data_IF_341063907006
#
_entry.id   IF_341063907006
#
_cell.length_a   1.000
_cell.length_b   1.000
_cell.length_c   1.000
_cell.angle_alpha   90.00
_cell.angle_beta   90.00
_cell.angle_gamma   90.00
#
_symmetry.space_group_name_H-M   'P 1'
#
loop_
_entity.id
_entity.type
_entity.pdbx_description
1 polymer ?
#
# COMPACT_ATOMS: atom_id res chain seq x y z
N UNK A 1 20.97 1.53 -14.84
CA UNK A 1 20.63 1.57 -13.24
C UNK A 1 20.24 2.82 -13.22
N UNK A 2 19.06 2.42 -12.35
CA UNK A 2 17.62 3.73 -12.07
C UNK A 2 18.20 4.67 -11.18
N UNK A 3 19.01 5.76 -11.73
CA UNK A 3 19.53 6.98 -11.11
C UNK A 3 18.80 7.85 -9.63
N UNK A 4 17.38 7.54 -9.44
CA UNK A 4 16.10 7.87 -8.54
C UNK A 4 16.75 7.31 -7.27
N UNK A 5 17.36 5.92 -7.41
CA UNK A 5 18.24 5.35 -5.88
C UNK A 5 19.00 6.06 -5.34
N UNK A 6 19.46 6.82 -6.09
CA UNK A 6 20.37 7.72 -5.25
C UNK A 6 20.27 8.91 -4.52
N UNK A 7 19.04 9.46 -4.56
CA UNK A 7 18.72 9.90 -4.08
C UNK A 7 18.56 9.27 -1.98
N UNK A 8 18.16 7.84 -2.09
CA UNK A 8 18.46 7.67 -0.69
C UNK A 8 19.66 7.26 0.26
N UNK A 9 20.58 8.05 -0.72
CA UNK A 9 22.18 8.19 -0.39
C UNK A 9 22.56 9.71 0.51
N UNK A 10 20.83 10.77 0.76
CA UNK A 10 20.93 11.67 1.50
C UNK A 10 21.35 11.44 2.85
N UNK A 11 22.23 12.04 3.37
CA UNK A 11 22.75 12.02 4.95
C UNK A 11 21.40 11.91 5.38
N UNK A 12 20.46 12.56 5.77
CA UNK A 12 19.20 12.54 6.08
C UNK A 12 18.19 10.68 6.36
N UNK A 13 18.21 10.76 5.16
CA UNK A 13 17.67 9.38 4.82
C UNK A 13 18.74 8.24 5.54
N UNK A 14 20.09 8.29 5.14
CA UNK A 14 20.99 7.36 5.59
C UNK A 14 20.89 7.11 7.36
N UNK A 15 20.74 8.86 7.80
CA UNK A 15 20.36 8.68 9.63
C UNK A 15 19.30 7.95 10.32
N UNK A 16 17.93 8.02 8.69
CA UNK A 16 16.93 7.14 9.31
C UNK A 16 17.18 5.72 9.69
N UNK A 17 17.83 5.12 8.07
CA UNK A 17 18.38 4.16 7.78
C UNK A 17 18.91 3.05 9.57
N UNK A 18 19.88 4.03 10.07
CA UNK A 18 20.58 3.28 10.79
C UNK A 18 20.39 3.47 12.20
N UNK A 19 18.51 4.29 11.92
CA UNK A 19 17.87 4.37 13.44
C UNK A 19 18.68 5.90 14.23
N UNK A 20 19.52 6.80 13.62
CA UNK A 20 19.45 7.40 14.53
C UNK A 20 18.96 8.79 14.81
N UNK A 21 17.79 8.85 13.40
CA UNK A 21 16.98 9.56 13.32
C UNK A 21 15.56 9.06 14.40
N UNK A 22 14.62 10.09 14.89
CA UNK A 22 13.66 9.96 15.98
C UNK A 22 13.01 10.87 15.52
N UNK A 23 11.62 10.64 15.53
CA UNK A 23 11.02 11.70 14.85
C UNK A 23 9.22 11.80 16.54
N UNK A 24 9.01 10.79 17.17
CA UNK A 24 7.61 11.16 18.31
C UNK A 24 7.40 9.64 18.75
N UNK A 25 6.98 9.99 19.82
CA UNK A 25 6.68 8.96 20.92
C UNK A 25 5.11 8.14 20.70
N UNK A 26 5.06 6.99 20.21
CA UNK A 26 4.35 6.24 19.64
C UNK A 26 3.45 5.92 21.17
N UNK A 27 2.10 6.27 21.49
CA UNK A 27 1.39 5.65 22.79
C UNK A 27 0.63 4.83 22.19
N UNK A 28 0.04 3.77 22.74
CA UNK A 28 -1.29 2.65 22.66
C UNK A 28 -2.61 3.68 22.91
N UNK A 29 -2.09 4.32 23.87
CA UNK A 29 -3.76 5.08 24.42
C UNK A 29 -3.12 6.32 25.03
N UNK A 30 -4.12 7.10 25.97
CA UNK A 30 -3.67 8.30 26.60
C UNK A 30 -3.54 8.11 27.91
N UNK A 31 -4.07 6.80 28.38
CA UNK A 31 -3.78 6.20 29.85
C UNK A 31 -2.93 5.41 30.22
N UNK A 32 -1.86 4.58 29.06
CA UNK A 32 -0.83 3.83 28.78
C UNK A 32 0.61 4.68 28.54
N UNK A 33 1.14 4.10 30.01
CA UNK A 33 2.58 5.15 30.43
C UNK A 33 3.40 4.86 29.56
N UNK A 34 3.40 3.49 28.90
CA UNK A 34 4.57 2.98 27.88
C UNK A 34 4.55 3.92 26.63
N UNK A 35 5.48 4.01 26.06
CA UNK A 35 5.79 4.99 24.88
C UNK A 35 6.55 4.20 24.17
N UNK A 36 6.43 3.92 22.66
CA UNK A 36 7.61 3.73 21.67
C UNK A 36 8.48 4.61 21.02
N UNK A 37 9.64 4.22 20.59
CA UNK A 37 10.67 5.49 20.14
C UNK A 37 10.14 5.26 18.10
N UNK A 38 9.20 6.02 17.68
CA UNK A 38 9.12 6.12 16.55
C UNK A 38 10.38 6.35 15.86
N UNK A 39 11.31 5.25 15.38
CA UNK A 39 12.37 5.14 14.84
C UNK A 39 12.72 3.98 14.20
N UNK A 40 13.82 3.68 12.47
CA UNK A 40 13.95 2.13 13.01
C UNK A 40 14.81 2.09 14.34
N UNK A 41 15.46 0.50 14.14
CA UNK A 41 16.06 -0.30 15.24
C UNK A 41 17.12 -0.34 14.64
N UNK A 42 18.13 0.66 15.71
CA UNK A 42 19.57 1.04 15.80
C UNK A 42 20.29 0.14 15.37
N UNK A 43 21.07 0.60 14.43
CA UNK A 43 22.26 -0.74 13.92
C UNK A 43 23.75 0.24 14.16
N UNK A 44 24.55 -0.64 14.48
CA UNK A 44 25.77 -0.70 15.68
C UNK A 44 26.79 -0.68 13.91
N UNK A 45 27.78 -0.37 13.97
CA UNK A 45 28.85 -0.71 13.04
C UNK A 45 28.97 -2.03 12.61
N UNK A 46 29.02 -2.76 13.24
CA UNK A 46 29.12 -4.45 13.17
C UNK A 46 27.99 -4.83 12.79
N UNK A 47 26.57 -4.45 12.86
CA UNK A 47 25.21 -4.66 12.37
C UNK A 47 25.35 -4.48 11.04
N UNK A 48 25.77 -3.11 10.60
CA UNK A 48 25.43 -2.68 9.21
C UNK A 48 26.87 -3.56 8.75
N UNK A 49 27.77 -3.65 8.91
CA UNK A 49 28.64 -4.64 8.44
C UNK A 49 27.97 -6.41 8.04
N UNK A 50 27.45 -7.27 8.94
CA UNK A 50 26.52 -8.33 8.78
C UNK A 50 25.48 -8.11 7.56
N UNK A 51 24.91 -7.00 7.59
CA UNK A 51 23.79 -6.74 6.57
C UNK A 51 24.51 -6.46 5.58
N UNK A 52 25.94 -6.24 4.96
CA UNK A 52 26.50 -5.31 3.66
C UNK A 52 27.17 -7.36 3.39
N UNK A 53 27.80 -7.91 4.44
CA UNK A 53 27.75 -9.62 3.94
C UNK A 53 26.44 -10.42 3.44
N UNK A 54 24.82 -10.29 4.17
CA UNK A 54 24.19 -10.75 3.48
C UNK A 54 23.77 -10.58 2.39
N UNK A 55 24.02 -9.24 2.08
CA UNK A 55 24.00 -8.49 0.48
C UNK A 55 24.65 -8.87 -0.29
N UNK A 56 25.50 -9.36 0.07
CA UNK A 56 27.36 -9.71 -1.07
C UNK A 56 28.44 -9.39 -1.01
N UNK A 57 28.42 -7.83 -0.39
CA UNK A 57 29.31 -6.82 0.05
C UNK A 57 30.12 -7.26 1.25
N UNK A 58 31.42 -7.61 0.99
CA UNK A 58 32.63 -7.83 2.34
C UNK A 58 33.11 -6.81 2.71
N UNK A 59 32.24 -6.18 3.70
CA UNK A 59 32.49 -5.30 4.66
C UNK A 59 33.22 -5.35 6.03
N UNK A 60 34.30 -4.88 6.58
CA UNK A 60 34.98 -4.76 8.10
C UNK A 60 35.14 -4.11 8.81
N UNK A 61 34.42 -4.16 9.66
CA UNK A 61 34.41 -3.16 10.83
C UNK A 61 36.02 -2.96 11.64
N UNK A 62 36.60 -2.10 11.77
CA UNK A 62 37.76 -1.80 12.08
C UNK A 62 38.06 -0.96 13.16
N UNK A 63 38.28 -1.37 14.40
CA UNK A 63 38.54 -0.47 15.96
C UNK A 63 39.54 0.51 15.38
N UNK A 64 39.82 1.55 16.04
CA UNK A 64 40.46 2.39 15.87
C UNK A 64 40.68 3.49 14.25
N UNK A 65 39.76 3.01 14.24
CA UNK A 65 39.76 3.88 12.06
C UNK A 65 38.39 3.78 11.28
N UNK A 66 37.17 3.30 12.01
CA UNK A 66 36.44 2.56 11.38
C UNK A 66 35.54 4.17 10.69
N UNK A 67 35.57 3.93 9.80
CA UNK A 67 33.85 4.78 9.06
C UNK A 67 32.94 4.94 9.77
N UNK A 68 32.02 6.46 9.97
CA UNK A 68 31.33 6.69 10.76
C UNK A 68 29.85 5.89 10.06
N UNK A 69 29.02 5.50 10.92
CA UNK A 69 27.77 4.09 10.83
C UNK A 69 26.98 4.52 9.06
N UNK A 70 26.92 6.03 8.98
CA UNK A 70 26.34 6.66 7.78
C UNK A 70 27.25 6.07 6.72
N UNK A 71 27.99 6.27 6.67
CA UNK A 71 29.36 6.34 5.37
C UNK A 71 29.63 4.37 5.32
N UNK A 72 29.00 3.68 6.26
CA UNK A 72 29.23 2.53 5.98
C UNK A 72 27.68 2.01 5.44
N UNK A 73 26.70 2.57 6.18
CA UNK A 73 25.25 2.38 5.53
C UNK A 73 25.11 3.00 3.83
N UNK A 74 25.60 3.91 3.47
CA UNK A 74 25.82 4.46 2.27
C UNK A 74 26.64 3.87 1.05
N UNK A 75 27.86 3.16 1.93
CA UNK A 75 28.52 2.25 0.83
C UNK A 75 27.63 0.80 0.71
N UNK A 76 26.29 0.14 1.32
CA UNK A 76 25.31 -0.51 1.28
C UNK A 76 24.30 -0.10 0.06
N UNK A 77 24.03 1.09 0.46
CA UNK A 77 23.00 0.99 -0.31
C UNK A 77 23.72 1.80 -1.54
N UNK A 78 25.01 2.17 -1.78
CA UNK A 78 25.68 2.55 -3.41
C UNK A 78 25.87 0.90 -3.84
N UNK A 79 26.73 -0.18 -2.95
CA UNK A 79 26.76 -1.15 -3.52
C UNK A 79 25.25 -2.08 -4.10
N UNK A 80 24.43 -1.75 -3.04
CA UNK A 80 22.49 -2.68 -3.40
C UNK A 80 22.51 -1.76 -4.76
N UNK A 81 22.31 -0.52 -4.89
CA UNK A 81 21.86 0.22 -6.00
C UNK A 81 22.79 -0.61 -7.85
N UNK A 82 24.07 -0.64 -7.21
CA UNK A 82 25.06 -1.10 -8.56
C UNK A 82 24.37 -2.54 -8.85
N UNK A 83 24.45 -3.27 -7.62
CA UNK A 83 24.11 -4.51 -8.12
C UNK A 83 22.19 -5.09 -8.14
N UNK A 84 21.46 -3.78 -8.33
CA UNK A 84 19.81 -4.40 -8.33
C UNK A 84 19.29 -4.52 -7.09
N UNK A 85 19.76 -5.00 -6.04
CA UNK A 85 19.38 -5.14 -4.77
C UNK A 85 18.73 -4.19 -3.87
N UNK A 86 18.94 -3.14 -4.16
CA UNK A 86 18.18 -1.66 -3.65
C UNK A 86 17.22 -2.39 -2.86
N UNK A 87 15.93 -2.59 -3.93
CA UNK A 87 14.60 -2.69 -3.46
C UNK A 87 14.64 -4.46 -2.27
N UNK A 88 15.35 -5.35 -2.52
CA UNK A 88 16.12 -5.97 -1.56
C UNK A 88 16.31 -5.75 -0.05
N UNK A 89 17.34 -4.63 -0.11
CA UNK A 89 17.91 -4.49 1.34
C UNK A 89 16.53 -3.23 1.80
N UNK A 90 15.98 -2.57 1.52
CA UNK A 90 14.68 -1.52 1.50
C UNK A 90 14.11 -2.91 2.15
N UNK A 91 13.34 -3.52 1.82
CA UNK A 91 12.34 -4.74 2.24
C UNK A 91 13.12 -5.16 3.72
N UNK A 92 14.18 -5.45 3.60
CA UNK A 92 14.77 -6.02 4.98
C UNK A 92 15.20 -4.95 5.73
N UNK A 93 15.39 -3.99 5.75
CA UNK A 93 15.09 -3.35 6.49
C UNK A 93 14.28 -2.35 7.00
N UNK A 94 13.12 -2.57 6.63
CA UNK A 94 11.79 -2.42 6.96
C UNK A 94 11.25 -3.55 7.63
N UNK A 95 11.72 -4.86 7.62
CA UNK A 95 11.09 -5.86 7.86
C UNK A 95 10.79 -6.10 9.55
N UNK A 96 9.09 -6.72 10.06
CA UNK A 96 8.76 -6.57 11.19
C UNK A 96 9.73 -6.92 12.25
N UNK A 97 10.15 -8.51 11.87
CA UNK A 97 11.08 -9.10 12.15
C UNK A 97 12.69 -8.54 12.93
N UNK A 98 13.28 -7.10 12.27
CA UNK A 98 13.81 -6.15 12.88
C UNK A 98 13.51 -5.77 14.41
N UNK A 99 12.12 -5.41 14.46
CA UNK A 99 11.77 -4.63 15.63
C UNK A 99 11.70 -5.55 16.90
N UNK A 100 12.07 -6.65 16.72
CA UNK A 100 11.70 -7.70 17.90
C UNK A 100 12.12 -6.98 19.13
N UNK A 101 13.11 -6.91 19.31
CA UNK A 101 13.97 -5.77 20.39
C UNK A 101 13.08 -4.59 21.00
N UNK A 102 12.58 -3.52 19.95
CA UNK A 102 11.19 -2.22 20.28
C UNK A 102 9.91 -3.35 20.66
N UNK A 103 9.56 -4.59 20.24
CA UNK A 103 8.10 -5.59 20.79
C UNK A 103 8.28 -5.51 21.95
N UNK A 104 9.35 -6.21 22.88
CA UNK A 104 9.41 -6.24 24.16
C UNK A 104 8.65 -6.13 24.93
N UNK A 105 7.48 -6.78 25.49
CA UNK A 105 6.44 -6.06 26.47
C UNK A 105 5.43 -6.04 25.55
N UNK A 106 5.05 -6.11 24.46
CA UNK A 106 4.02 -5.78 23.59
C UNK A 106 2.97 -6.76 23.54
N UNK A 107 1.78 -6.99 23.19
CA UNK A 107 0.63 -7.83 22.42
C UNK A 107 0.81 -7.86 21.26
N UNK A 108 0.04 -9.04 20.65
CA UNK A 108 0.75 -9.42 19.21
C UNK A 108 -0.12 -8.04 18.82
N UNK A 109 -1.31 -7.40 19.21
CA UNK A 109 -2.29 -6.58 18.27
C UNK A 109 -1.54 -4.87 18.42
N UNK A 110 -0.84 -4.93 19.73
CA UNK A 110 -0.41 -3.89 20.20
C UNK A 110 1.05 -3.59 19.29
N UNK A 111 2.13 -4.64 18.34
CA UNK A 111 3.14 -4.74 17.74
C UNK A 111 2.34 -4.67 16.62
N UNK A 112 1.80 -4.87 15.59
CA UNK A 112 1.22 -4.71 14.11
C UNK A 112 0.57 -3.39 14.61
N UNK A 113 0.01 -2.52 15.58
CA UNK A 113 -0.33 -0.99 16.02
C UNK A 113 1.01 -0.40 15.50
N UNK A 114 1.91 -0.47 16.70
CA UNK A 114 2.91 0.03 17.01
C UNK A 114 4.20 -0.25 15.44
N UNK A 115 4.10 -1.62 14.92
CA UNK A 115 4.67 -1.16 13.45
C UNK A 115 4.41 -0.32 12.56
N UNK A 116 2.99 -0.64 12.29
CA UNK A 116 2.34 0.48 11.23
C UNK A 116 2.78 1.79 11.85
N UNK A 117 2.17 2.41 12.80
CA UNK A 117 2.86 3.77 12.76
C UNK A 117 4.48 3.98 12.47
N UNK A 118 5.11 3.46 12.96
CA UNK A 118 6.51 3.52 13.08
C UNK A 118 6.72 3.40 11.36
N UNK A 119 6.76 2.59 10.30
CA UNK A 119 6.72 2.36 9.22
C UNK A 119 5.90 3.48 8.41
N UNK A 120 4.75 3.86 8.97
CA UNK A 120 3.82 5.28 8.19
C UNK A 120 4.47 6.46 8.45
N UNK A 121 5.05 6.42 9.67
CA UNK A 121 5.83 7.63 9.54
C UNK A 121 6.95 7.62 8.69
N UNK A 122 7.97 6.98 9.57
CA UNK A 122 9.14 7.07 8.18
C UNK A 122 9.18 6.95 6.69
N UNK A 123 8.34 6.66 6.43
CA UNK A 123 8.10 6.15 4.75
C UNK A 123 7.06 7.75 4.42
N UNK A 124 6.68 8.45 5.22
CA UNK A 124 5.76 9.57 5.44
C UNK A 124 7.36 10.95 5.01
N UNK A 125 8.23 10.70 6.16
CA UNK A 125 9.50 11.35 6.11
C UNK A 125 10.40 11.06 5.25
N UNK A 126 10.74 10.19 4.84
CA UNK A 126 11.43 9.92 3.64
C UNK A 126 10.78 10.58 2.37
N UNK A 127 9.71 10.40 2.31
CA UNK A 127 8.70 10.54 0.60
C UNK A 127 8.58 12.62 1.22
N UNK A 128 8.44 13.14 2.17
CA UNK A 128 8.78 14.16 2.28
C UNK A 128 9.97 14.65 1.68
N UNK A 129 10.88 13.90 1.91
CA UNK A 129 12.79 14.44 1.44
C UNK A 129 12.16 14.40 -0.14
N UNK A 130 12.21 12.87 -0.32
CA UNK A 130 12.35 12.42 -2.04
C UNK A 130 11.26 13.21 -3.33
N UNK A 131 9.90 13.88 -2.43
CA UNK A 131 9.35 14.97 -3.05
C UNK A 131 9.96 16.21 -3.71
N UNK A 132 10.88 16.53 -2.96
CA UNK A 132 11.38 18.27 -3.54
C UNK A 132 12.34 18.12 -4.83
N UNK A 133 12.13 16.29 -4.92
CA UNK A 133 12.46 16.21 -6.54
C UNK A 133 11.73 15.24 -7.30
N UNK A 134 10.30 15.56 -7.32
CA UNK A 134 9.27 13.99 -7.74
C UNK A 134 9.41 13.64 -8.08
N UNK A 135 10.01 12.50 -6.44
CA UNK A 135 9.70 11.16 -6.30
C UNK A 135 9.49 10.68 -4.91
N UNK A 136 9.03 9.33 -4.36
CA UNK A 136 8.11 8.86 -3.78
C UNK A 136 8.43 7.16 -3.92
N UNK A 137 8.98 6.48 -2.65
CA UNK A 137 9.05 6.04 -2.26
C UNK A 137 7.79 4.96 -1.56
N UNK A 138 7.40 3.69 -2.22
CA UNK A 138 5.86 3.20 -2.34
C UNK A 138 6.16 1.27 -2.02
N UNK A 139 5.09 0.82 -1.36
CA UNK A 139 5.23 -0.37 -1.27
C UNK A 139 4.46 -1.06 -2.54
N UNK A 140 5.01 -2.01 -3.69
CA UNK A 140 4.33 -2.66 -4.58
C UNK A 140 4.55 -4.17 -3.83
N UNK A 141 3.49 -5.03 -3.76
CA UNK A 141 3.39 -5.93 -3.30
C UNK A 141 4.12 -5.91 -1.90
N UNK A 142 5.46 -6.69 -1.76
CA UNK A 142 6.07 -6.49 -0.49
C UNK A 142 7.22 -6.25 -1.07
N UNK A 143 7.53 -5.04 -1.87
CA UNK A 143 9.33 -4.69 -2.17
C UNK A 143 9.03 -3.65 -2.68
N UNK A 144 10.10 -2.41 -1.89
CA UNK A 144 9.81 -1.24 -1.37
C UNK A 144 10.32 -0.70 -3.35
N UNK A 145 9.67 0.46 -3.70
CA UNK A 145 10.34 0.91 -4.82
C UNK A 145 10.41 2.57 -4.98
N UNK A 146 11.28 2.98 -5.28
CA UNK A 146 11.25 4.77 -5.47
C UNK A 146 11.07 4.91 -7.37
N UNK A 147 10.05 5.76 -7.40
CA UNK A 147 9.47 5.97 -8.21
C UNK A 147 8.95 7.96 -8.38
N UNK A 148 9.07 7.90 -9.58
CA UNK A 148 8.66 9.98 -9.91
C UNK A 148 6.88 9.89 -9.61
N UNK A 149 6.62 11.29 -8.79
CA UNK A 149 5.37 11.28 -8.79
C UNK A 149 5.16 12.28 -10.07
N UNK A 150 5.28 12.46 -11.26
CA UNK A 150 4.79 13.25 -12.21
C UNK A 150 5.26 12.82 -13.82
N UNK A 151 5.46 11.16 -13.47
CA UNK A 151 5.01 10.00 -14.75
C UNK A 151 3.92 9.90 -14.37
N UNK A 152 2.56 10.52 -15.23
CA UNK A 152 1.54 10.31 -15.48
C UNK A 152 1.86 9.03 -16.26
N UNK A 153 2.27 7.70 -15.67
CA UNK A 153 1.83 6.47 -16.24
C UNK A 153 0.79 6.76 -17.32
N UNK A 154 1.24 6.54 -19.06
CA UNK A 154 0.31 5.96 -19.62
C UNK A 154 0.32 4.61 -18.95
N UNK A 155 -0.68 4.09 -18.45
CA UNK A 155 -0.50 2.83 -18.24
C UNK A 155 0.36 1.50 -19.02
N UNK A 156 1.28 1.28 -19.01
CA UNK A 156 1.87 0.13 -19.30
C UNK A 156 1.50 -0.47 -18.07
N UNK A 157 0.85 -0.98 -17.96
CA UNK A 157 0.61 -2.27 -16.98
C UNK A 157 1.26 -2.82 -17.34
N UNK A 158 1.71 -3.62 -15.91
CA UNK A 158 2.45 -4.47 -16.05
C UNK A 158 1.91 -5.67 -17.14
N UNK A 159 2.45 -6.07 -18.04
CA UNK A 159 1.50 -7.51 -18.40
C UNK A 159 1.34 -8.64 -17.58
N UNK A 160 -0.30 -7.90 -17.71
CA UNK A 160 -0.68 -8.24 -15.92
C UNK A 160 -1.24 -9.67 -16.29
N UNK A 161 -0.09 -10.69 -16.59
CA UNK A 161 -0.68 -11.86 -17.19
C UNK A 161 -1.32 -12.87 -16.21
N UNK A 162 -1.99 -12.18 -15.15
CA UNK A 162 -3.23 -12.38 -14.39
C UNK A 162 -3.82 -11.32 -13.58
N UNK A 163 -4.49 -10.57 -13.10
CA UNK A 163 -5.81 -10.58 -12.28
C UNK A 163 -6.41 -11.59 -11.33
N UNK A 164 -5.33 -12.33 -10.77
CA UNK A 164 -6.07 -13.84 -10.45
C UNK A 164 -6.68 -12.60 -8.77
N UNK A 165 -7.54 -13.87 -8.08
CA UNK A 165 -7.95 -13.87 -6.84
C UNK A 165 -6.76 -13.89 -5.29
N UNK A 166 -5.92 -13.78 -5.69
CA UNK A 166 -4.61 -13.09 -4.22
C UNK A 166 -4.50 -12.04 -4.71
N UNK A 167 -4.24 -11.29 -6.08
CA UNK A 167 -4.30 -9.52 -5.97
C UNK A 167 -5.11 -9.31 -5.66
N UNK A 168 -6.47 -9.26 -5.81
CA UNK A 168 -7.99 -8.86 -5.49
C UNK A 168 -8.12 -8.81 -3.63
N UNK A 169 -7.31 -9.80 -3.48
CA UNK A 169 -7.21 -10.08 -1.59
C UNK A 169 -6.41 -9.04 -1.57
N UNK A 170 -5.07 -9.13 -1.45
CA UNK A 170 -4.00 -8.22 -1.18
C UNK A 170 -4.67 -6.62 -1.45
N UNK A 171 -5.11 -6.46 -2.04
CA UNK A 171 -5.80 -5.25 -1.84
C UNK A 171 -6.97 -5.10 -0.86
N UNK A 172 -7.60 -5.75 -0.85
CA UNK A 172 -8.62 -5.86 0.25
C UNK A 172 -7.95 -6.00 1.51
N UNK A 173 -7.06 -6.44 1.63
CA UNK A 173 -6.04 -6.72 3.15
C UNK A 173 -5.88 -5.20 3.80
N UNK A 174 -4.97 -4.71 2.18
CA UNK A 174 -4.17 -2.80 2.18
C UNK A 174 -5.41 -2.08 2.63
N UNK A 175 -6.68 -2.74 2.20
CA UNK A 175 -7.79 -1.85 2.67
C UNK A 175 -8.45 -1.80 4.05
N UNK A 176 -8.50 -2.72 4.34
CA UNK A 176 -8.93 -3.69 5.99
C UNK A 176 -7.65 -2.52 7.40
N UNK A 177 -6.27 -3.22 6.45
CA UNK A 177 -5.13 -2.52 7.55
C UNK A 177 -5.33 -0.86 7.35
N UNK A 178 -5.59 -0.11 6.69
CA UNK A 178 -5.88 1.45 6.15
C UNK A 178 -7.35 1.75 7.46
N UNK A 179 -8.04 1.25 7.50
CA UNK A 179 -8.94 1.17 8.34
C UNK A 179 -8.20 1.05 10.01
N UNK A 180 -8.28 -0.03 9.94
CA UNK A 180 -7.32 -0.50 11.14
C UNK A 180 -6.12 0.47 11.67
N UNK A 181 -5.38 1.39 10.67
CA UNK A 181 -4.52 2.52 11.26
C UNK A 181 -5.04 3.82 11.02
N UNK A 182 -6.69 3.83 11.27
CA UNK A 182 -6.81 5.49 11.02
C UNK A 182 -7.68 5.82 9.53
N UNK A 183 -6.89 5.39 8.69
CA UNK A 183 -6.71 5.98 7.11
C UNK A 183 -7.80 5.78 7.10
N UNK A 184 -8.94 5.86 6.79
CA UNK A 184 -10.52 5.58 6.51
C UNK A 184 -10.87 5.97 4.98
N UNK A 185 -10.17 7.08 4.66
CA UNK A 185 -10.33 7.53 3.22
C UNK A 185 -9.53 7.27 2.48
N UNK A 186 -7.92 6.18 2.67
CA UNK A 186 -7.79 6.00 2.00
C UNK A 186 -7.80 4.49 1.47
N UNK A 187 -8.60 3.73 2.85
CA UNK A 187 -9.54 2.56 2.78
C UNK A 187 -10.42 2.38 1.75
N UNK A 188 -11.28 3.42 1.58
CA UNK A 188 -12.70 3.96 0.57
C UNK A 188 -12.05 3.83 -0.69
N UNK A 189 -10.74 4.89 -0.84
CA UNK A 189 -10.10 4.96 -2.48
C UNK A 189 -9.97 3.28 -2.45
N UNK A 190 -9.29 2.61 -1.83
CA UNK A 190 -9.20 1.56 -1.86
C UNK A 190 -10.01 0.42 -2.60
N UNK A 191 -11.36 0.27 -1.78
CA UNK A 191 -12.03 -0.25 -1.99
C UNK A 191 -12.87 0.10 -3.64
N UNK A 192 -12.66 1.75 -3.81
CA UNK A 192 -13.50 1.61 -5.48
C UNK A 192 -12.36 1.32 -6.45
N UNK A 193 -10.75 1.40 -5.93
CA UNK A 193 -10.24 1.22 -6.51
C UNK A 193 -10.33 -0.74 -7.32
N UNK A 194 -10.50 -1.58 -5.94
CA UNK A 194 -10.45 -3.16 -5.82
C UNK A 194 -11.81 -2.90 -7.19
N UNK A 195 -12.78 -2.45 -7.06
CA UNK A 195 -14.05 -2.62 -7.68
C UNK A 195 -13.63 -2.10 -9.41
N UNK A 196 -13.26 -0.78 -9.54
CA UNK A 196 -12.60 -1.03 -11.05
C UNK A 196 -12.19 -1.72 -11.50
N UNK A 197 -10.86 -2.45 -11.05
CA UNK A 197 -9.89 -3.29 -11.33
C UNK A 197 -10.83 -4.74 -12.03
N UNK A 198 -11.74 -5.57 -11.29
CA UNK A 198 -12.11 -6.18 -10.84
C UNK A 198 -13.33 -5.79 -12.61
N UNK A 199 -13.87 -5.07 -12.71
CA UNK A 199 -14.60 -4.26 -13.70
C UNK A 199 -13.62 -4.40 -15.33
N UNK A 200 -12.83 -3.82 -15.08
CA UNK A 200 -11.95 -3.68 -16.30
C UNK A 200 -10.96 -5.41 -17.03
N UNK A 201 -10.98 -6.18 -15.25
CA UNK A 201 -10.47 -7.53 -15.61
C UNK A 201 -11.56 -8.10 -16.24
N UNK A 202 -12.70 -8.60 -15.83
CA UNK A 202 -14.25 -8.65 -16.58
C UNK A 202 -14.53 -8.46 -17.75
N UNK A 203 -14.54 -7.06 -18.36
CA UNK A 203 -13.99 -6.70 -19.49
C UNK A 203 -13.56 -7.55 -20.45
N UNK A 204 -12.00 -7.37 -20.14
CA UNK A 204 -10.50 -7.55 -20.85
C UNK A 204 -10.67 -9.34 -21.03
N UNK A 205 -11.68 -10.46 -20.24
CA UNK A 205 -11.73 -11.80 -20.50
C UNK A 205 -12.80 -12.19 -21.09
N UNK A 206 -13.44 -11.15 -21.66
CA UNK A 206 -14.47 -11.59 -22.56
C UNK A 206 -14.37 -10.85 -24.26
N UNK A 207 -12.48 -10.01 -23.96
CA UNK A 207 -12.00 -9.83 -25.45
C UNK A 207 -12.31 -8.53 -25.79
N UNK A 208 -12.96 -7.44 -24.42
CA UNK A 208 -13.60 -6.13 -24.61
C UNK A 208 -12.21 -5.31 -23.81
N UNK A 209 -12.41 -3.78 -24.66
CA UNK A 209 -11.86 -2.66 -24.00
C UNK A 209 -12.75 -2.18 -23.13
N UNK A 210 -11.91 -2.00 -21.92
CA UNK A 210 -13.00 -1.16 -20.67
C UNK A 210 -13.00 0.19 -21.59
N UNK A 211 -14.41 0.88 -21.01
CA UNK A 211 -15.03 2.14 -21.66
C UNK A 211 -14.52 3.23 -21.49
N UNK A 212 -14.03 3.12 -20.06
CA UNK A 212 -13.98 4.47 -19.57
C UNK A 212 -12.86 4.80 -18.25
N UNK A 213 -11.95 4.30 -17.69
CA UNK A 213 -10.95 4.17 -16.14
C UNK A 213 -11.22 5.44 -15.57
N UNK A 214 -11.96 5.20 -14.64
CA UNK A 214 -13.11 5.96 -13.62
C UNK A 214 -14.01 6.41 -13.85
N UNK A 215 -15.11 5.81 -14.78
CA UNK A 215 -16.28 5.82 -14.53
C UNK A 215 -16.78 4.25 -13.95
N UNK A 216 -16.86 4.04 -12.86
CA UNK A 216 -17.21 2.47 -12.34
C UNK A 216 -18.51 2.84 -12.38
N UNK A 217 -19.51 3.62 -12.82
CA UNK A 217 -20.69 3.54 -13.04
C UNK A 217 -20.96 2.48 -14.43
N UNK A 218 -19.86 3.04 -16.04
CA UNK A 218 -20.06 2.84 -17.24
C UNK A 218 -19.20 1.84 -17.00
N UNK A 219 -18.12 1.26 -16.63
CA UNK A 219 -17.59 -0.14 -16.35
C UNK A 219 -18.41 -0.87 -15.66
N UNK A 220 -19.27 -0.72 -15.04
CA UNK A 220 -20.41 -1.86 -14.07
C UNK A 220 -21.26 -2.22 -15.51
N UNK A 221 -22.18 -0.98 -16.05
CA UNK A 221 -22.93 -1.48 -17.29
C UNK A 221 -22.38 -2.28 -18.45
N UNK A 222 -21.32 -2.29 -18.88
CA UNK A 222 -20.85 -2.67 -19.49
C UNK A 222 -19.84 -4.03 -18.93
N UNK A 223 -19.93 -4.42 -17.91
CA UNK A 223 -20.26 -6.22 -17.60
C UNK A 223 -21.21 -6.74 -17.22
N UNK A 224 -22.31 -5.87 -16.93
CA UNK A 224 -23.80 -6.26 -17.03
C UNK A 224 -24.19 -6.84 -18.60
N UNK A 225 -23.61 -6.13 -19.02
CA UNK A 225 -24.19 -6.70 -20.68
C UNK A 225 -23.27 -7.81 -21.05
N UNK A 226 -22.00 -7.90 -21.02
CA UNK A 226 -21.01 -9.04 -21.45
C UNK A 226 -21.36 -9.98 -20.55
N UNK A 227 -21.59 -10.23 -19.31
CA UNK A 227 -22.07 -11.33 -18.42
C UNK A 227 -23.51 -12.24 -18.11
N UNK A 228 -24.40 -10.65 -18.92
CA UNK A 228 -25.94 -11.17 -19.20
C UNK A 228 -26.37 -10.97 -17.60
N UNK A 229 -25.59 -10.36 -16.40
CA UNK A 229 -26.21 -10.00 -15.68
C UNK A 229 -27.39 -8.89 -15.21
N UNK A 230 -28.42 -8.74 -15.71
CA UNK A 230 -29.46 -8.47 -15.98
C UNK A 230 -30.50 -9.11 -15.74
N UNK A 231 -31.20 -7.97 -15.11
CA UNK A 231 -32.55 -9.13 -14.15
C UNK A 231 -33.64 -9.38 -15.49
N UNK A 232 -33.56 -10.67 -15.17
CA UNK A 232 -34.62 -11.62 -16.42
C UNK A 232 -35.80 -12.07 -15.60
N UNK A 233 -37.09 -11.95 -16.78
CA UNK A 233 -38.22 -12.21 -15.93
C UNK A 233 -38.76 -14.14 -16.00
N UNK A 234 -37.50 -14.70 -16.16
CA UNK A 234 -37.56 -16.25 -16.27
C UNK A 234 -36.09 -16.76 -14.82
N UNK A 235 -35.30 -15.59 -14.27
CA UNK A 235 -34.74 -15.57 -12.96
C UNK A 235 -35.45 -15.69 -12.12
N UNK A 236 -35.27 -16.26 -10.71
CA UNK A 236 -35.87 -16.29 -9.59
C UNK A 236 -36.12 -15.27 -8.65
N UNK A 237 -37.39 -14.67 -8.05
CA UNK A 237 -37.39 -13.13 -7.86
C UNK A 237 -35.99 -12.86 -6.43
N UNK A 238 -36.31 -13.91 -6.14
CA UNK A 238 -35.08 -14.19 -4.90
C UNK A 238 -33.63 -13.25 -5.48
N UNK A 239 -33.40 -13.88 -6.73
CA UNK A 239 -31.88 -14.04 -7.69
C UNK A 239 -31.70 -12.83 -7.76
N UNK A 240 -33.17 -11.80 -8.63
CA UNK A 240 -33.58 -10.92 -8.83
C UNK A 240 -33.02 -9.35 -7.67
N UNK A 241 -33.27 -10.12 -6.45
CA UNK A 241 -33.75 -9.24 -5.35
C UNK A 241 -31.63 -8.80 -5.02
N UNK A 242 -31.30 -9.91 -5.43
CA UNK A 242 -29.99 -10.05 -4.64
C UNK A 242 -28.93 -9.37 -5.88
N UNK A 243 -29.29 -9.23 -6.82
CA UNK A 243 -28.90 -8.57 -7.55
C UNK A 243 -28.77 -7.26 -7.95
N UNK A 244 -30.25 -6.68 -8.01
CA UNK A 244 -30.64 -5.28 -7.51
C UNK A 244 -30.35 -4.66 -5.94
N UNK A 245 -29.98 -5.48 -4.98
CA UNK A 245 -28.82 -5.01 -4.02
C UNK A 245 -27.72 -4.60 -4.15
N UNK A 246 -27.03 -5.64 -4.88
CA UNK A 246 -25.42 -5.55 -5.40
C UNK A 246 -25.37 -4.48 -6.21
N UNK A 247 -26.22 -3.57 -6.96
CA UNK A 247 -26.48 -2.40 -7.98
C UNK A 247 -26.41 -1.92 -6.99
N UNK A 248 -26.90 -1.78 -6.09
CA UNK A 248 -26.72 -0.29 -5.28
C UNK A 248 -25.82 -0.40 -4.38
N UNK A 249 -25.26 -1.13 -4.05
CA UNK A 249 -23.57 -1.63 -3.39
C UNK A 249 -22.55 -0.77 -4.64
N UNK A 250 -23.00 -1.36 -5.62
CA UNK A 250 -21.78 -0.64 -6.96
C UNK A 250 -22.07 0.68 -6.27
N UNK A 251 -23.73 1.66 -7.00
CA UNK A 251 -23.75 2.66 -6.77
C UNK A 251 -23.25 3.64 -5.66
N UNK A 252 -23.66 2.54 -4.68
CA UNK A 252 -22.82 3.73 -3.60
C UNK A 252 -21.30 4.03 -3.23
N UNK A 253 -20.40 2.69 -3.51
CA UNK A 253 -19.24 2.78 -3.54
C UNK A 253 -18.81 3.85 -4.87
N UNK A 254 -18.90 3.76 -6.12
CA UNK A 254 -19.14 4.77 -7.09
C UNK A 254 -18.89 5.83 -6.94
N UNK A 255 -19.86 6.43 -5.98
CA UNK A 255 -20.62 7.65 -5.36
C UNK A 255 -20.03 8.07 -3.93
N UNK A 256 -19.12 7.24 -3.57
CA UNK A 256 -18.40 7.91 -2.27
C UNK A 256 -17.29 8.93 -2.96
N UNK A 257 -17.53 9.82 -2.10
CA UNK A 257 -16.62 10.96 -3.16
C UNK A 257 -14.93 10.40 -2.20
N UNK A 258 -13.75 11.27 -3.55
CA UNK A 258 -12.88 11.06 -3.31
C UNK A 258 -12.42 12.29 -2.41
N UNK A 259 -11.86 12.15 -1.20
CA UNK A 259 -11.41 13.16 -0.28
C UNK A 259 -10.31 13.67 -1.04
N UNK A 260 -9.47 13.17 -1.58
CA UNK A 260 -8.15 13.67 -2.16
C UNK A 260 -8.59 14.68 -3.24
N UNK A 261 -9.74 14.34 -4.47
CA UNK A 261 -10.07 15.00 -5.63
C UNK A 261 -10.98 16.47 -5.63
N UNK A 262 -11.46 16.24 -4.42
CA UNK A 262 -12.86 17.30 -4.38
C UNK A 262 -12.14 18.92 -3.77
N UNK A 263 -11.11 19.05 -3.49
CA UNK A 263 -9.98 19.56 -3.30
C UNK A 263 -10.21 21.36 -3.61
N UNK A 264 -11.11 21.50 -4.71
CA UNK A 264 -11.35 22.97 -4.78
C UNK A 264 -12.74 22.95 -5.08
N UNK A 265 -13.69 22.33 -4.80
CA UNK A 265 -15.39 22.98 -4.66
C UNK A 265 -15.81 22.59 -3.76
N UNK A 266 -16.58 23.10 -2.65
CA UNK A 266 -17.88 23.49 -2.17
C UNK A 266 -17.66 22.88 -0.76
N UNK A 267 -17.00 23.99 0.09
CA UNK A 267 -18.43 24.70 1.10
C UNK A 267 -19.03 23.73 1.86
N UNK A 268 -19.06 23.51 3.24
CA UNK A 268 -20.21 23.54 4.55
C UNK A 268 -21.00 22.64 5.14
N UNK A 269 -20.22 21.05 4.21
CA UNK A 269 -21.56 19.96 5.35
C UNK A 269 -20.15 19.21 4.87
N UNK A 270 -19.20 18.28 5.88
CA UNK A 270 -18.49 17.63 5.52
C UNK A 270 -18.78 16.21 6.80
N UNK A 271 -19.68 15.25 6.55
CA UNK A 271 -19.77 13.73 7.52
C UNK A 271 -18.73 13.23 7.33
N UNK A 272 -17.70 13.51 8.34
CA UNK A 272 -16.63 12.42 8.43
C UNK A 272 -16.98 10.88 8.23
N UNK A 273 -16.22 9.91 7.26
CA UNK A 273 -16.26 8.88 7.74
C UNK A 273 -15.87 8.15 8.43
N UNK A 274 -16.49 7.71 9.40
CA UNK A 274 -16.10 6.58 10.54
C UNK A 274 -15.67 5.64 10.22
N UNK A 275 -14.78 4.95 10.99
CA UNK A 275 -14.13 3.29 10.71
C UNK A 275 -15.77 2.43 10.36
N UNK A 276 -16.31 2.27 11.09
CA UNK A 276 -17.76 1.53 10.58
C UNK A 276 -18.16 1.76 9.24
N UNK A 277 -18.15 2.89 8.60
CA UNK A 277 -18.84 2.87 7.25
C UNK A 277 -17.65 2.70 6.16
N UNK A 278 -16.49 3.10 6.79
CA UNK A 278 -15.03 2.17 5.68
C UNK A 278 -15.03 1.07 5.59
N UNK A 279 -15.66 0.00 6.73
CA UNK A 279 -15.39 -1.10 7.48
C UNK A 279 -16.47 -2.04 6.28
N UNK A 280 -17.77 -1.30 6.18
CA UNK A 280 -18.86 -1.36 5.40
C UNK A 280 -18.80 -1.34 3.71
N UNK A 281 -17.46 -0.49 3.29
CA UNK A 281 -17.72 -0.36 2.14
C UNK A 281 -16.33 -1.18 1.49
N UNK A 282 -15.63 -1.16 2.44
CA UNK A 282 -13.92 -2.18 2.21
C UNK A 282 -14.65 -3.59 1.39
N UNK A 283 -15.73 -4.08 3.04
CA UNK A 283 -15.95 -5.47 3.31
C UNK A 283 -17.18 -5.48 1.73
N UNK A 284 -18.23 -5.20 1.77
CA UNK A 284 -18.80 -4.90 0.87
C UNK A 284 -18.57 -4.74 -0.66
N UNK A 285 -16.95 -4.22 -1.07
CA UNK A 285 -16.35 -4.30 -1.85
C UNK A 285 -15.33 -6.27 -2.12
N UNK A 286 -15.13 -6.38 -1.03
CA UNK A 286 -14.62 -7.43 -1.12
C UNK A 286 -15.61 -8.51 -1.44
N UNK A 287 -16.78 -8.53 -0.79
CA UNK A 287 -17.79 -9.36 -1.13
C UNK A 287 -17.90 -9.71 -2.56
N UNK A 288 -18.20 -8.56 -3.45
CA UNK A 288 -18.51 -7.89 -4.61
C UNK A 288 -17.54 -8.49 -5.62
N UNK A 289 -16.40 -8.27 -4.91
CA UNK A 289 -14.77 -8.53 -6.40
C UNK A 289 -15.07 -10.35 -6.14
N UNK A 290 -15.45 -10.86 -5.24
CA UNK A 290 -15.20 -12.60 -4.75
C UNK A 290 -16.37 -13.16 -5.73
N UNK A 291 -17.74 -12.71 -5.56
CA UNK A 291 -18.94 -13.03 -6.29
C UNK A 291 -18.46 -12.23 -8.15
N UNK A 292 -17.96 -11.51 -8.37
CA UNK A 292 -17.86 -11.16 -9.97
C UNK A 292 -15.92 -12.11 -10.34
N UNK A 293 -15.43 -12.22 -9.52
CA UNK A 293 -14.06 -13.88 -10.12
C UNK A 293 -15.38 -15.09 -10.20
N UNK A 294 -16.26 -15.31 -9.77
CA UNK A 294 -16.67 -16.44 -9.68
C UNK A 294 -17.61 -16.42 -10.59
N UNK A 295 -18.52 -15.22 -11.39
CA UNK A 295 -19.27 -15.11 -12.14
C UNK A 295 -18.06 -15.26 -13.99
N UNK A 296 -16.87 -14.71 -13.46
CA UNK A 296 -15.86 -15.14 -14.92
C UNK A 296 -15.22 -16.49 -14.91
N UNK A 297 -15.19 -17.20 -13.33
CA UNK A 297 -14.67 -18.25 -13.95
C UNK A 297 -15.32 -19.21 -14.47
N UNK A 298 -17.46 -19.24 -14.25
CA UNK A 298 -18.15 -20.00 -14.69
C UNK A 298 -18.70 -19.18 -15.92
N UNK A 299 -18.20 -18.59 -16.88
CA UNK A 299 -18.64 -18.12 -17.64
C UNK A 299 -17.30 -18.10 -18.92
N UNK A 300 -16.24 -18.94 -18.90
CA UNK A 300 -15.26 -19.39 -19.64
C UNK A 300 -16.39 -20.84 -19.99
#
# INVERSE_FOLDING_TARGET
>A
MDERYDLLKARFILDIFIGDTYFDNIKLSESDCRSVRCALPYLTGSAICNIASRFGYALSYTYGGALSRWAYMEKIVDWCIENNRISDLLTYMFSKERFTDVFSGYSPDEIDFIYNQIISTIISKINGYLSCSGNEMVLIGSVYHVKSQHVEIPVETPSLDRIDREYVRQLIDRAFEDISNGNNDSAITKARTVTEEIFCYAIEQKGETPSDRGDITRLYRQVKDLYNMHQDGDVDRQINNLISGLNKIVDAISNIRNIASDSHGLGTRRVPMLDRHARLAVGASAVFSEFMLSVIENAQ
#
